data_IF_617775186380
#
_entry.id   IF_617775186380
#
_cell.length_a   1.000
_cell.length_b   1.000
_cell.length_c   1.000
_cell.angle_alpha   90.00
_cell.angle_beta   90.00
_cell.angle_gamma   90.00
#
_symmetry.space_group_name_H-M   'P 1'
#
loop_
_entity.id
_entity.type
_entity.pdbx_description
1 polymer ?
#
# COMPACT_ATOMS: atom_id res chain seq x y z
N UNK A 1 21.53 7.92 30.56
CA UNK A 1 21.83 8.07 29.30
C UNK A 1 22.25 6.95 28.41
N UNK A 2 21.05 6.90 27.55
CA UNK A 2 21.02 6.18 26.24
C UNK A 2 21.59 6.48 24.94
N UNK A 3 22.35 5.91 23.96
CA UNK A 3 23.13 6.39 23.12
C UNK A 3 22.15 6.76 21.94
N UNK A 4 22.79 7.54 20.94
CA UNK A 4 22.06 8.65 20.35
C UNK A 4 21.14 7.67 19.69
N UNK A 5 21.71 6.27 18.70
CA UNK A 5 21.77 5.75 18.19
C UNK A 5 20.67 4.49 18.45
N UNK A 6 20.38 4.13 19.68
CA UNK A 6 19.44 2.98 20.10
C UNK A 6 18.02 3.77 20.54
N UNK A 7 17.98 4.86 19.82
CA UNK A 7 16.68 5.70 20.02
C UNK A 7 15.95 5.89 18.76
N UNK A 8 16.49 5.88 17.11
CA UNK A 8 15.90 5.79 16.44
C UNK A 8 15.30 4.22 15.86
N UNK A 9 16.23 3.30 16.40
CA UNK A 9 15.49 2.09 16.47
C UNK A 9 13.93 1.38 16.73
N UNK A 10 14.01 2.18 18.20
CA UNK A 10 12.49 2.31 19.05
C UNK A 10 11.59 2.48 18.46
N UNK A 11 12.11 3.76 17.61
CA UNK A 11 10.78 4.99 17.11
C UNK A 11 10.57 3.95 15.82
N UNK A 12 11.57 3.49 14.80
CA UNK A 12 11.01 2.66 13.63
C UNK A 12 10.01 1.68 13.50
N UNK A 13 10.03 1.31 15.10
CA UNK A 13 9.49 -0.20 15.50
C UNK A 13 7.83 0.25 16.08
N UNK A 14 7.54 1.36 16.55
CA UNK A 14 6.34 1.89 17.52
C UNK A 14 5.58 2.36 16.23
N UNK A 15 5.89 3.10 15.27
CA UNK A 15 5.13 3.46 14.30
C UNK A 15 5.20 2.51 13.06
N UNK A 16 5.91 1.44 12.79
CA UNK A 16 5.54 0.20 12.22
C UNK A 16 4.54 0.01 12.43
N UNK A 17 4.87 -0.80 13.61
CA UNK A 17 4.22 -2.21 14.52
C UNK A 17 2.28 -1.80 14.90
N UNK A 18 1.91 -0.03 14.81
CA UNK A 18 0.51 0.02 14.96
C UNK A 18 -0.01 0.34 13.58
N UNK A 19 0.41 -0.19 12.39
CA UNK A 19 -0.18 0.34 10.94
C UNK A 19 -0.84 -1.49 10.64
N UNK A 20 -2.12 -2.04 10.79
CA UNK A 20 -2.28 -2.88 10.35
C UNK A 20 -2.04 -2.34 8.60
N UNK A 21 -1.25 -3.13 7.92
CA UNK A 21 -1.59 -2.63 6.39
C UNK A 21 -2.41 -2.98 5.96
N UNK A 22 -3.09 -1.40 4.98
CA UNK A 22 -4.28 -1.45 4.67
C UNK A 22 -4.34 -2.23 3.10
N UNK A 23 -3.04 -2.46 2.94
CA UNK A 23 -2.95 -2.96 1.34
C UNK A 23 -2.08 -4.45 1.18
N UNK A 24 -2.39 -5.18 0.60
CA UNK A 24 -1.78 -6.26 0.02
C UNK A 24 -0.51 -5.98 -0.16
N UNK A 25 0.50 -4.69 -0.85
CA UNK A 25 1.64 -4.60 -1.03
C UNK A 25 2.28 -4.30 -0.16
N UNK A 26 1.52 -3.20 1.14
CA UNK A 26 2.29 -3.29 1.93
C UNK A 26 2.18 -4.35 3.03
N UNK A 27 1.62 -5.45 2.86
CA UNK A 27 1.63 -6.37 3.69
C UNK A 27 2.78 -7.38 2.88
N UNK A 28 3.23 -7.05 1.92
CA UNK A 28 4.32 -7.54 1.16
C UNK A 28 5.72 -6.77 1.69
N UNK A 29 5.75 -5.69 1.61
CA UNK A 29 6.78 -4.74 2.04
C UNK A 29 7.04 -4.77 3.68
N UNK A 30 6.06 -5.58 4.95
CA UNK A 30 6.40 -5.85 5.95
C UNK A 30 6.83 -7.07 5.70
N UNK A 31 6.20 -8.14 4.83
CA UNK A 31 7.51 -9.24 4.71
C UNK A 31 9.00 -8.85 4.18
N UNK A 32 8.90 -8.25 3.31
CA UNK A 32 9.77 -7.90 2.78
C UNK A 32 11.01 -7.51 3.69
N UNK A 33 10.74 -6.33 4.51
CA UNK A 33 11.40 -5.56 5.56
C UNK A 33 11.86 -6.71 6.49
N UNK A 34 11.08 -8.12 6.94
CA UNK A 34 11.13 -9.31 8.28
C UNK A 34 12.12 -9.85 7.42
N UNK A 35 12.14 -10.33 6.29
CA UNK A 35 13.33 -11.25 5.38
C UNK A 35 14.63 -10.45 5.96
N UNK A 36 15.19 -8.65 5.62
CA UNK A 36 16.10 -7.98 5.63
C UNK A 36 16.32 -8.27 6.71
N UNK A 37 15.70 -8.38 7.76
CA UNK A 37 16.08 -8.02 9.42
C UNK A 37 16.74 -9.29 9.80
N UNK A 38 16.24 -10.47 8.94
CA UNK A 38 16.86 -12.13 9.20
C UNK A 38 17.81 -12.45 8.14
N UNK A 39 18.36 -10.84 7.47
CA UNK A 39 19.72 -11.37 6.22
C UNK A 39 19.31 -12.88 5.37
N UNK A 40 18.25 -12.46 5.31
CA UNK A 40 17.53 -13.42 3.93
C UNK A 40 17.17 -12.78 2.19
N UNK A 41 17.26 -12.70 1.64
CA UNK A 41 16.92 -12.79 -0.06
C UNK A 41 15.82 -11.50 0.40
N UNK A 42 15.53 -10.84 -0.14
CA UNK A 42 14.50 -9.55 -0.01
C UNK A 42 14.42 -9.00 -1.30
N UNK A 43 13.07 -8.23 -1.51
CA UNK A 43 12.79 -7.25 -2.80
C UNK A 43 11.92 -6.16 -2.04
N UNK A 44 13.25 -4.72 -2.49
CA UNK A 44 12.68 -3.41 -2.26
C UNK A 44 11.40 -3.43 -2.97
N UNK A 45 10.41 -2.70 -2.40
CA UNK A 45 9.44 -2.73 -2.80
C UNK A 45 8.79 -0.68 -3.00
N UNK A 46 9.42 -0.10 -4.12
CA UNK A 46 8.79 0.95 -4.56
C UNK A 46 8.10 2.02 -3.57
N UNK A 47 8.34 2.93 -3.45
CA UNK A 47 7.18 3.67 -2.48
C UNK A 47 6.01 3.64 -3.82
N UNK A 48 6.05 4.26 -4.88
CA UNK A 48 4.76 4.48 -6.11
C UNK A 48 4.02 3.25 -5.94
N UNK A 49 5.12 2.34 -6.35
CA UNK A 49 4.23 1.05 -5.73
C UNK A 49 3.03 0.27 -4.97
N UNK A 50 3.52 1.18 -3.37
CA UNK A 50 2.63 0.95 -2.50
C UNK A 50 1.18 2.29 -2.34
N UNK A 51 2.05 3.22 -2.86
CA UNK A 51 0.85 4.39 -3.16
C UNK A 51 0.16 3.56 -4.03
N UNK A 52 0.62 3.33 -5.45
CA UNK A 52 -0.39 2.57 -6.71
C UNK A 52 -1.56 1.64 -5.77
N UNK A 53 -0.56 1.12 -5.02
CA UNK A 53 -1.67 -0.67 -4.12
C UNK A 53 -2.93 0.57 -3.36
N UNK A 54 -2.21 1.41 -2.38
CA UNK A 54 -2.88 2.39 -1.69
C UNK A 54 -4.62 3.13 -2.49
N UNK A 55 -3.87 3.60 -3.28
CA UNK A 55 -4.46 4.34 -4.39
C UNK A 55 -6.35 3.60 -4.94
N UNK A 56 -5.75 2.23 -5.31
CA UNK A 56 -6.42 1.60 -6.12
C UNK A 56 -7.74 0.68 -4.55
N UNK A 57 -7.02 0.33 -2.95
CA UNK A 57 -7.58 -0.09 -2.28
C UNK A 57 -8.70 1.01 -2.01
N UNK A 58 -8.31 2.24 -2.11
CA UNK A 58 -9.30 3.17 -1.79
C UNK A 58 -10.41 3.43 -2.44
N UNK A 59 -10.47 3.44 -4.34
CA UNK A 59 -11.42 3.65 -4.62
C UNK A 59 -12.06 2.50 -5.03
N UNK A 60 -11.95 1.29 -4.60
CA UNK A 60 -12.45 0.06 -4.31
C UNK A 60 -13.53 0.36 -2.63
N UNK A 61 -12.89 0.72 -1.78
CA UNK A 61 -13.90 1.09 -0.87
C UNK A 61 -14.29 2.57 -1.57
N UNK A 62 -14.24 3.68 -1.88
CA UNK A 62 -15.01 4.53 -2.10
C UNK A 62 -16.50 3.74 -3.12
N UNK A 63 -16.18 2.98 -4.32
CA UNK A 63 -17.10 2.20 -4.66
C UNK A 63 -18.05 1.27 -4.18
N UNK A 64 -17.39 0.96 -3.19
CA UNK A 64 -18.75 0.02 -2.27
C UNK A 64 -19.37 1.10 -1.46
N UNK A 65 -18.50 1.94 -1.16
CA UNK A 65 -19.30 2.96 -0.07
C UNK A 65 -20.62 3.41 -1.11
N UNK A 66 -20.12 3.96 -2.21
CA UNK A 66 -21.08 4.46 -3.21
C UNK A 66 -22.24 3.49 -3.83
N UNK A 67 -21.92 2.18 -4.31
CA UNK A 67 -23.09 1.41 -3.91
C UNK A 67 -23.57 1.35 -2.82
N UNK A 68 -23.11 0.46 -1.72
CA UNK A 68 -24.13 0.61 -0.53
C UNK A 68 -25.43 2.34 -0.31
N UNK A 69 -24.55 3.09 -0.55
CA UNK A 69 -25.36 4.01 -0.17
C UNK A 69 -26.41 4.91 -1.95
N UNK A 70 -26.58 4.01 -2.51
CA UNK A 70 -27.20 4.00 -3.98
C UNK A 70 -26.92 5.04 -4.40
N UNK A 71 -25.55 5.81 -4.76
CA UNK A 71 -25.26 7.09 -5.20
C UNK A 71 -25.55 6.76 -7.05
N UNK A 72 -25.79 8.25 -7.47
CA UNK A 72 -26.22 8.10 -8.58
C UNK A 72 -25.46 7.50 -9.63
N UNK A 73 -25.99 6.85 -10.62
CA UNK A 73 -25.20 6.25 -11.94
C UNK A 73 -23.80 6.99 -12.43
N UNK A 74 -23.66 8.41 -12.65
CA UNK A 74 -22.86 9.14 -13.37
C UNK A 74 -21.27 9.20 -11.90
N UNK A 75 -22.23 9.45 -10.71
CA UNK A 75 -20.89 9.29 -9.83
C UNK A 75 -20.07 7.39 -9.79
N UNK A 76 -20.83 6.41 -9.32
CA UNK A 76 -20.32 5.44 -9.87
C UNK A 76 -19.99 4.95 -11.33
N UNK A 77 -20.10 5.67 -11.81
CA UNK A 77 -19.26 5.63 -13.61
C UNK A 77 -18.25 6.11 -13.41
N UNK A 78 -18.01 7.31 -12.95
CA UNK A 78 -16.57 8.10 -12.41
C UNK A 78 -16.15 7.67 -11.63
N UNK A 79 -16.03 7.34 -10.73
CA UNK A 79 -15.16 6.03 -9.63
C UNK A 79 -14.65 4.68 -10.49
N UNK A 80 -15.35 4.45 -10.86
CA UNK A 80 -15.30 3.42 -11.89
C UNK A 80 -14.50 3.47 -12.68
N UNK A 81 -14.45 4.25 -13.85
CA UNK A 81 -13.11 5.27 -14.82
C UNK A 81 -12.02 5.24 -14.00
N UNK A 82 -12.09 6.02 -12.61
CA UNK A 82 -10.75 5.94 -12.06
C UNK A 82 -10.10 5.21 -11.53
N UNK A 83 -10.60 3.62 -11.46
CA UNK A 83 -10.85 2.75 -10.63
C UNK A 83 -9.71 1.74 -11.66
N UNK A 84 -10.38 1.80 -12.88
CA UNK A 84 -9.57 1.62 -14.20
C UNK A 84 -8.40 1.69 -14.84
N UNK A 85 -8.11 3.25 -14.30
CA UNK A 85 -6.79 3.88 -14.53
C UNK A 85 -5.77 3.25 -13.80
N UNK A 86 -6.55 3.60 -11.97
CA UNK A 86 -5.43 2.82 -10.94
C UNK A 86 -4.99 1.99 -11.24
N UNK A 87 -5.66 0.44 -11.76
CA UNK A 87 -5.44 -0.72 -11.60
C UNK A 87 -4.33 -1.12 -12.87
N UNK A 88 -4.61 0.11 -14.52
CA UNK A 88 -3.84 -0.38 -15.37
C UNK A 88 -2.17 0.32 -15.00
N UNK A 89 -2.28 1.56 -14.05
CA UNK A 89 -1.13 2.64 -13.72
C UNK A 89 -0.61 1.32 -12.73
N UNK A 90 -1.08 0.70 -11.58
CA UNK A 90 -0.45 -0.34 -10.75
C UNK A 90 0.15 -1.68 -11.22
N UNK A 91 -0.65 -2.05 -12.36
CA UNK A 91 -0.53 -2.69 -13.09
C UNK A 91 1.03 -3.00 -13.77
N UNK A 92 1.07 -1.58 -14.59
CA UNK A 92 2.37 -1.50 -15.31
C UNK A 92 3.57 -1.06 -14.08
N UNK A 93 3.01 -0.66 -13.21
CA UNK A 93 4.15 -0.31 -12.05
C UNK A 93 4.59 -2.13 -11.41
N UNK A 94 3.99 -2.45 -11.60
CA UNK A 94 4.43 -3.92 -10.46
C UNK A 94 5.39 -4.80 -11.87
N UNK A 95 5.21 -4.37 -13.17
CA UNK A 95 5.74 -5.06 -14.35
C UNK A 95 6.99 -4.57 -14.06
N UNK A 96 6.86 -3.17 -14.27
CA UNK A 96 8.15 -2.82 -14.29
C UNK A 96 9.06 -2.98 -12.92
N UNK A 97 8.67 -3.00 -11.86
CA UNK A 97 10.22 -3.38 -10.74
C UNK A 97 9.88 -5.31 -10.71
N UNK A 98 9.52 -6.33 -11.46
CA UNK A 98 9.34 -7.27 -11.73
C UNK A 98 8.67 -8.05 -10.49
N UNK A 99 7.17 -6.92 -9.94
CA UNK A 99 6.75 -7.65 -8.63
C UNK A 99 5.16 -8.47 -8.69
#
# INVERSE_FOLDING_TARGET
NYSEWEAEYIYDIEVGAASTPETPMEFRQLVESYRRSQGLEFKDIPTEVLEASKTLSDLRLKLSQARSRKAPEDELSVIQSDLELAESKYSILKATYGL
#
